data_IF_413976270582
#
_entry.id   IF_413976270582
#
_cell.length_a   1.000
_cell.length_b   1.000
_cell.length_c   1.000
_cell.angle_alpha   90.00
_cell.angle_beta   90.00
_cell.angle_gamma   90.00
#
_symmetry.space_group_name_H-M   'P 1'
#
loop_
_entity.id
_entity.type
_entity.pdbx_description
1 polymer ?
#
# COMPACT_ATOMS: atom_id res chain seq x y z
N UNK A 1 1.08 -13.30 15.04
CA UNK A 1 -0.49 -12.73 14.13
C UNK A 1 0.51 -11.93 13.49
N UNK A 2 0.77 -11.72 12.21
CA UNK A 2 1.27 -10.60 11.31
C UNK A 2 0.78 -9.15 12.11
N UNK A 3 1.53 -7.99 11.70
CA UNK A 3 1.79 -6.82 12.07
C UNK A 3 1.93 -5.76 10.76
N UNK A 4 0.62 -5.33 10.45
CA UNK A 4 0.68 -4.32 9.83
C UNK A 4 1.85 -3.10 9.08
N UNK A 5 2.23 -3.50 8.10
CA UNK A 5 3.92 -2.71 8.21
C UNK A 5 3.64 -1.13 8.25
N UNK A 6 2.57 -0.66 7.55
CA UNK A 6 2.06 1.22 7.76
C UNK A 6 2.47 1.18 9.20
N UNK A 7 1.70 0.81 9.97
CA UNK A 7 0.97 1.22 11.38
C UNK A 7 1.93 0.35 12.47
N UNK A 8 1.65 -0.94 12.82
CA UNK A 8 2.37 -1.87 13.95
C UNK A 8 0.63 -2.28 14.30
N UNK A 9 -0.20 -2.12 13.90
CA UNK A 9 -1.40 -2.51 14.30
C UNK A 9 -1.74 -4.07 14.06
N UNK A 10 -2.56 -4.68 14.44
CA UNK A 10 -2.66 -6.41 14.15
C UNK A 10 -2.96 -6.14 12.44
N UNK A 11 -2.43 -7.15 11.47
CA UNK A 11 -2.43 -7.14 10.21
C UNK A 11 -3.73 -7.88 10.01
N UNK A 12 -5.18 -7.85 9.02
CA UNK A 12 -6.15 -7.98 8.18
C UNK A 12 -6.21 -8.92 6.99
N UNK A 13 -5.09 -8.11 6.08
CA UNK A 13 -4.94 -8.68 4.66
C UNK A 13 -3.65 -8.53 3.91
N UNK A 14 -2.99 -9.21 3.00
CA UNK A 14 -2.03 -8.42 2.67
C UNK A 14 -2.82 -7.89 1.50
N UNK A 15 -1.91 -6.15 1.02
CA UNK A 15 -2.21 -5.33 0.02
C UNK A 15 -1.14 -5.55 -1.18
N UNK A 16 -1.70 -5.39 -2.15
CA UNK A 16 -0.81 -5.61 -3.37
C UNK A 16 -0.09 -3.91 -3.43
N UNK A 17 1.38 -3.84 -3.78
CA UNK A 17 1.38 -2.23 -4.14
C UNK A 17 1.15 -2.12 -5.72
N UNK A 18 1.28 -3.04 -6.37
CA UNK A 18 0.70 -2.83 -7.42
C UNK A 18 -0.51 -3.55 -7.63
N UNK A 19 -1.80 -3.09 -7.90
CA UNK A 19 -2.92 -3.45 -7.49
C UNK A 19 -2.90 -4.77 -8.94
N UNK A 20 -3.55 -6.27 -8.31
CA UNK A 20 -3.83 -7.12 -8.82
C UNK A 20 -4.10 -7.27 -10.39
N UNK A 21 -5.16 -6.50 -10.54
CA UNK A 21 -5.68 -6.06 -11.79
C UNK A 21 -5.05 -4.79 -12.57
N UNK A 22 -3.93 -4.54 -12.41
CA UNK A 22 -2.98 -4.42 -13.23
C UNK A 22 -1.98 -4.58 -13.97
N UNK A 23 -1.31 -6.11 -13.15
CA UNK A 23 -0.59 -7.03 -13.75
C UNK A 23 -0.55 -7.54 -15.22
N UNK A 24 -1.78 -7.40 -15.78
CA UNK A 24 -2.31 -7.98 -17.04
C UNK A 24 -2.04 -7.00 -18.44
N UNK A 25 -1.80 -5.65 -17.33
CA UNK A 25 -1.65 -4.84 -18.19
C UNK A 25 -0.10 -4.26 -19.58
N UNK A 26 -0.43 -3.92 -20.48
CA UNK A 26 0.81 -4.10 -21.23
C UNK A 26 1.78 -2.92 -20.72
N UNK A 27 0.99 -1.81 -19.72
CA UNK A 27 2.27 -0.97 -19.45
C UNK A 27 3.25 -1.04 -18.12
N UNK A 28 2.32 -2.41 -17.65
CA UNK A 28 3.02 -2.46 -16.34
C UNK A 28 3.84 -4.09 -17.06
N UNK A 29 3.40 -4.68 -17.25
CA UNK A 29 4.12 -5.91 -18.38
C UNK A 29 5.76 -5.78 -18.68
N UNK A 30 5.71 -4.09 -19.40
CA UNK A 30 6.97 -3.36 -19.85
C UNK A 30 8.22 -3.13 -18.90
N UNK A 31 7.56 -2.79 -17.49
CA UNK A 31 8.06 -1.72 -16.41
C UNK A 31 8.47 -2.33 -15.30
N UNK A 32 7.84 -3.36 -14.96
CA UNK A 32 8.06 -4.45 -14.01
C UNK A 32 8.04 -5.81 -14.28
N UNK A 33 8.99 -6.25 -13.35
CA UNK A 33 9.20 -7.86 -13.37
C UNK A 33 7.58 -8.10 -12.82
N UNK A 34 7.68 -9.54 -13.19
CA UNK A 34 6.17 -10.18 -12.37
C UNK A 34 6.71 -10.81 -10.76
N UNK A 35 7.95 -10.58 -10.72
CA UNK A 35 8.27 -9.91 -8.60
C UNK A 35 7.29 -9.08 -8.24
N UNK A 36 8.24 -7.93 -8.93
CA UNK A 36 7.81 -6.65 -8.65
C UNK A 36 5.91 -6.20 -8.52
N UNK A 37 6.04 -7.05 -9.79
CA UNK A 37 4.00 -6.88 -9.58
C UNK A 37 3.19 -7.56 -8.77
N UNK A 38 4.21 -8.85 -8.26
CA UNK A 38 3.36 -9.63 -7.11
C UNK A 38 3.73 -9.40 -5.54
N UNK A 39 4.46 -7.93 -5.03
CA UNK A 39 5.08 -7.62 -3.82
C UNK A 39 3.57 -7.08 -3.41
N UNK A 40 3.34 -7.97 -2.30
CA UNK A 40 2.22 -7.61 -1.06
C UNK A 40 3.27 -7.14 0.17
N UNK A 41 2.11 -5.92 1.04
CA UNK A 41 2.33 -5.75 2.37
C UNK A 41 1.24 -6.34 3.55
N UNK A 42 1.45 -6.69 4.22
CA UNK A 42 0.59 -6.82 5.45
C UNK A 42 -0.29 -5.31 6.27
N UNK A 43 -1.73 -5.25 6.02
CA UNK A 43 -2.13 -3.82 6.65
C UNK A 43 -3.61 -4.10 7.51
N UNK A 44 -3.00 -3.33 8.59
CA UNK A 44 -4.79 -3.16 9.32
C UNK A 44 -5.81 -2.76 7.84
N UNK A 45 -6.96 -3.10 8.27
CA UNK A 45 -8.50 -2.69 7.67
C UNK A 45 -8.16 -1.41 7.69
N UNK A 46 -7.77 -0.22 8.56
CA UNK A 46 -7.78 1.15 8.50
C UNK A 46 -6.66 1.84 7.58
N UNK A 47 -5.42 0.61 7.33
CA UNK A 47 -4.76 1.34 6.69
C UNK A 47 -4.97 0.92 5.47
N UNK A 48 -5.56 -0.04 5.22
CA UNK A 48 -5.84 -0.79 3.39
C UNK A 48 -6.82 0.20 2.99
N UNK A 49 -8.21 0.28 4.00
CA UNK A 49 -8.89 1.80 3.48
C UNK A 49 -7.82 3.32 3.26
N UNK A 50 -7.50 3.44 4.59
CA UNK A 50 -6.74 4.53 3.89
C UNK A 50 -5.90 4.90 2.37
N UNK A 51 -4.77 3.72 1.94
CA UNK A 51 -4.13 3.48 1.18
C UNK A 51 -5.47 4.14 -0.39
N UNK A 52 -6.32 2.77 -0.51
CA UNK A 52 -7.19 3.38 -1.55
C UNK A 52 -8.04 5.05 -1.26
N UNK A 53 -8.09 5.45 -0.09
CA UNK A 53 -8.54 7.23 0.18
C UNK A 53 -7.99 7.97 -0.37
N UNK A 54 -6.90 7.80 -0.31
CA UNK A 54 -5.71 9.09 -0.50
C UNK A 54 -5.31 8.79 -2.27
N UNK A 55 -5.20 7.45 -2.81
CA UNK A 55 -5.00 7.02 -3.99
C UNK A 55 -6.08 5.94 -4.19
N UNK A 56 -7.03 6.45 -4.92
CA UNK A 56 -8.13 5.84 -5.22
C UNK A 56 -7.83 5.11 -6.57
N UNK A 57 -7.29 6.10 -7.50
CA UNK A 57 -7.12 5.57 -8.81
C UNK A 57 -5.59 4.10 -8.58
N UNK A 58 -6.02 3.35 -9.01
CA UNK A 58 -5.77 1.55 -8.66
C UNK A 58 -4.24 1.92 -9.68
N UNK A 59 -4.76 2.63 -10.88
CA UNK A 59 -3.02 2.78 -12.01
C UNK A 59 -2.50 3.01 -10.63
N UNK A 60 -2.68 4.64 -10.78
CA UNK A 60 -1.73 5.70 -10.14
C UNK A 60 -0.97 4.70 -8.71
N UNK A 61 -1.82 4.06 -8.23
CA UNK A 61 -0.94 3.42 -7.02
C UNK A 61 0.22 2.55 -7.73
N UNK A 62 -0.42 2.04 -8.31
CA UNK A 62 0.46 1.16 -9.17
C UNK A 62 1.48 1.63 -9.82
N UNK A 63 1.89 2.84 -10.25
CA UNK A 63 2.79 3.62 -11.14
C UNK A 63 3.35 4.73 -10.27
N UNK A 64 2.71 5.08 -9.93
CA UNK A 64 3.67 5.96 -8.81
C UNK A 64 3.98 6.02 -7.15
N UNK A 65 3.07 4.98 -6.65
CA UNK A 65 3.36 4.70 -5.04
C UNK A 65 3.34 3.06 -5.14
N UNK A 66 3.73 2.73 -5.45
CA UNK A 66 4.28 0.75 -5.79
C UNK A 66 5.34 0.73 -4.97
N UNK A 67 5.69 1.08 -4.19
CA UNK A 67 6.70 1.09 -2.80
C UNK A 67 6.43 1.01 -1.43
N UNK A 68 6.90 1.24 -0.46
CA UNK A 68 6.33 1.46 1.03
C UNK A 68 6.70 2.91 0.72
N UNK A 69 8.24 3.23 0.64
CA UNK A 69 8.70 4.74 0.53
C UNK A 69 8.07 5.61 -0.25
N UNK A 70 7.67 5.12 -1.40
CA UNK A 70 6.88 6.00 -2.24
C UNK A 70 5.38 6.31 -1.60
N UNK A 71 4.73 4.94 -1.16
CA UNK A 71 3.36 5.38 -0.49
C UNK A 71 3.23 6.32 0.65
N UNK A 72 4.66 6.12 1.54
CA UNK A 72 4.46 7.15 2.66
C UNK A 72 5.02 8.13 2.34
N UNK A 73 5.91 8.71 1.47
CA UNK A 73 5.52 9.79 1.09
C UNK A 73 5.01 10.71 0.41
N UNK A 74 3.67 10.38 0.01
CA UNK A 74 2.12 10.69 -0.05
C UNK A 74 2.13 11.80 1.09
N UNK A 75 1.56 13.17 0.89
CA UNK A 75 1.76 14.23 1.78
C UNK A 75 0.19 13.69 3.24
N UNK A 76 -0.80 13.21 2.51
CA UNK A 76 -1.76 13.34 3.36
C UNK A 76 -1.63 11.70 4.41
N UNK A 77 -0.97 10.57 3.47
CA UNK A 77 -0.31 9.06 3.94
C UNK A 77 0.53 9.42 4.97
N UNK A 78 1.19 10.34 5.09
CA UNK A 78 2.46 10.61 5.93
C UNK A 78 1.65 11.25 6.92
N UNK A 79 0.92 12.24 7.50
CA UNK A 79 0.53 12.90 8.21
C UNK A 79 -0.64 11.97 9.11
N UNK A 80 -1.21 11.13 8.41
CA UNK A 80 -2.52 9.44 8.85
C UNK A 80 -1.40 8.93 9.31
N UNK A 81 -0.07 8.69 9.10
CA UNK A 81 0.81 7.67 9.50
C UNK A 81 1.24 8.13 11.20
N UNK A 82 1.54 9.03 10.82
CA UNK A 82 2.22 10.15 12.23
C UNK A 82 0.89 10.21 13.28
N UNK A 83 -0.35 10.30 13.06
CA UNK A 83 -1.58 10.06 13.60
C UNK A 83 -1.69 9.03 14.40
N UNK A 84 -2.17 7.87 13.26
CA UNK A 84 -2.19 6.47 13.82
C UNK A 84 -1.12 5.74 14.56
N UNK A 85 -0.07 5.98 14.14
CA UNK A 85 1.52 5.07 14.75
C UNK A 85 1.46 5.77 16.34
N UNK A 86 0.48 6.85 16.88
CA UNK A 86 0.04 7.18 18.20
C UNK A 86 -0.85 6.73 19.07
N UNK A 87 -1.72 6.20 18.03
CA UNK A 87 -2.98 5.24 18.79
C UNK A 87 -2.87 3.70 18.17
N UNK A 88 -1.71 3.35 17.91
CA UNK A 88 -1.62 1.74 18.18
C UNK A 88 -1.43 1.55 19.41
N UNK A 89 -2.70 0.62 19.96
CA UNK A 89 -2.41 -0.07 20.96
C UNK A 89 -1.18 -1.25 20.69
N UNK A 90 -0.24 -1.07 22.12
CA UNK A 90 1.11 -2.09 22.11
C UNK A 90 -0.08 -3.39 22.79
#
# INVERSE_FOLDING_TARGET
MARCELCGDEAFNEHHLIPRHCHRKSWFKSRFSKQQMQQTIDVCQVCHQMIHHVIPDEKELGRSYNTIELLTAHPEFDNYLKWKRKRVRN
#
